data_IF_051723239587
#
_entry.id   IF_051723239587
#
_cell.length_a   1.000
_cell.length_b   1.000
_cell.length_c   1.000
_cell.angle_alpha   90.00
_cell.angle_beta   90.00
_cell.angle_gamma   90.00
#
_symmetry.space_group_name_H-M   'P 1'
#
loop_
_entity.id
_entity.type
_entity.pdbx_description
1 polymer ?
#
# COMPACT_ATOMS: atom_id res chain seq x y z
N UNK A 1 8.57 -1.61 21.63
CA UNK A 1 7.92 -2.78 21.50
C UNK A 1 6.71 -1.82 20.82
N UNK A 2 6.22 -2.45 19.80
CA UNK A 2 5.03 -1.52 19.19
C UNK A 2 4.08 -2.88 20.47
N UNK A 3 2.60 -1.61 20.45
CA UNK A 3 1.41 -2.33 21.55
C UNK A 3 0.08 -2.86 20.10
N UNK A 4 0.53 -1.92 19.06
CA UNK A 4 -0.68 -2.73 18.12
C UNK A 4 -0.24 -3.18 16.90
N UNK A 5 0.90 -2.99 16.73
CA UNK A 5 1.62 -3.76 15.31
C UNK A 5 2.77 -4.55 15.72
N UNK A 6 2.48 -5.37 14.79
CA UNK A 6 3.68 -6.21 14.74
C UNK A 6 4.29 -6.31 13.49
N UNK A 7 5.78 -6.29 13.37
CA UNK A 7 6.24 -6.08 12.20
C UNK A 7 8.03 -7.50 12.32
N UNK A 8 7.79 -8.19 11.26
CA UNK A 8 8.98 -9.33 11.14
C UNK A 8 9.30 -9.37 9.97
N UNK A 9 10.85 -10.02 9.70
CA UNK A 9 11.38 -9.35 8.83
C UNK A 9 11.89 -10.58 7.80
N UNK A 10 12.36 -11.19 6.88
CA UNK A 10 12.42 -12.12 6.15
C UNK A 10 12.41 -11.69 4.63
N UNK A 11 14.24 -12.93 4.25
CA UNK A 11 14.23 -12.58 2.89
C UNK A 11 13.72 -10.94 2.21
N UNK A 12 14.54 -9.99 2.61
CA UNK A 12 14.24 -8.60 2.04
C UNK A 12 12.53 -7.95 2.26
N UNK A 13 11.60 -9.53 3.17
CA UNK A 13 10.46 -8.46 2.82
C UNK A 13 9.71 -8.67 4.53
N UNK A 14 9.52 -6.98 4.71
CA UNK A 14 9.11 -6.79 5.88
C UNK A 14 7.59 -6.88 5.87
N UNK A 15 6.78 -7.87 6.98
CA UNK A 15 5.40 -7.76 7.16
C UNK A 15 5.02 -7.34 8.76
N UNK A 16 4.42 -6.36 8.10
CA UNK A 16 3.51 -5.53 8.98
C UNK A 16 2.29 -5.63 9.10
N UNK A 17 1.74 -6.38 10.48
CA UNK A 17 0.31 -6.73 11.07
C UNK A 17 -0.32 -5.97 11.86
N UNK A 18 -1.44 -5.12 11.42
CA UNK A 18 -2.13 -4.59 12.53
C UNK A 18 -2.73 -5.51 13.26
N UNK A 19 -2.68 -5.62 14.91
CA UNK A 19 -2.65 -5.99 15.79
C UNK A 19 -3.91 -5.64 16.66
N UNK A 20 -5.07 -5.28 16.66
CA UNK A 20 -5.82 -4.27 17.72
C UNK A 20 -7.50 -5.18 16.54
N UNK A 21 -6.97 -6.78 16.83
CA UNK A 21 -8.39 -7.56 16.67
C UNK A 21 -9.92 -6.94 17.40
N UNK A 22 -9.92 -6.88 18.32
CA UNK A 22 -11.39 -6.70 19.20
C UNK A 22 -11.38 -4.90 19.01
N UNK A 23 -11.30 -4.17 18.07
CA UNK A 23 -11.60 -3.17 17.56
C UNK A 23 -11.18 -3.54 15.95
N UNK A 24 -11.26 -4.57 15.40
CA UNK A 24 -11.27 -4.67 13.87
C UNK A 24 -10.32 -4.06 13.48
N UNK A 25 -9.21 -3.54 13.71
CA UNK A 25 -7.74 -3.35 13.49
C UNK A 25 -8.42 -1.50 13.22
N UNK A 26 -9.05 -0.74 13.82
CA UNK A 26 -9.46 0.27 13.47
C UNK A 26 -8.44 1.42 13.71
N UNK A 27 -8.07 2.70 12.87
CA UNK A 27 -7.36 3.17 13.21
C UNK A 27 -7.35 4.54 13.89
N UNK A 28 -6.56 3.94 15.37
CA UNK A 28 -6.51 4.67 16.46
C UNK A 28 -5.35 5.75 16.59
N UNK A 29 -4.70 6.93 17.28
CA UNK A 29 -3.40 7.43 17.19
C UNK A 29 -2.24 6.94 17.75
N UNK A 30 -3.02 6.12 18.54
CA UNK A 30 -1.92 4.91 19.10
C UNK A 30 -1.38 3.67 17.41
N UNK A 31 -2.34 3.23 17.09
CA UNK A 31 -1.93 2.80 15.58
C UNK A 31 -1.64 3.43 14.75
N UNK A 32 -1.68 4.73 14.25
CA UNK A 32 -1.17 5.65 13.40
C UNK A 32 0.42 6.18 13.99
N UNK A 33 0.62 6.40 15.10
CA UNK A 33 1.82 6.60 15.94
C UNK A 33 2.92 5.23 15.60
N UNK A 34 2.51 4.48 15.53
CA UNK A 34 2.77 2.77 15.41
C UNK A 34 3.58 2.54 13.99
N UNK A 35 2.49 3.16 13.37
CA UNK A 35 2.80 3.15 11.61
C UNK A 35 3.73 4.13 11.23
N UNK A 36 3.57 5.02 11.83
CA UNK A 36 4.72 6.45 11.45
C UNK A 36 5.40 5.54 11.58
N UNK A 37 6.28 5.01 13.17
CA UNK A 37 7.51 5.06 13.72
C UNK A 37 8.17 3.53 12.19
N UNK A 38 6.85 2.71 12.48
CA UNK A 38 7.54 1.47 11.61
C UNK A 38 7.82 1.81 10.18
N UNK A 39 6.97 2.81 9.34
CA UNK A 39 7.35 3.23 8.10
C UNK A 39 8.74 4.03 8.40
N UNK A 40 8.85 5.10 9.00
CA UNK A 40 10.09 5.62 9.64
C UNK A 40 11.50 4.41 9.52
N UNK A 41 11.40 3.69 10.22
CA UNK A 41 12.53 2.64 10.59
C UNK A 41 12.62 1.93 8.69
N UNK A 42 11.38 1.70 8.35
CA UNK A 42 11.73 0.92 7.03
C UNK A 42 12.14 1.34 5.97
N UNK A 43 11.95 3.43 5.90
CA UNK A 43 12.67 3.72 5.01
C UNK A 43 13.97 4.09 4.94
N UNK A 44 14.50 3.42 6.28
CA UNK A 44 16.27 3.44 6.31
C UNK A 44 16.50 1.88 6.39
N UNK A 45 15.93 1.19 6.37
CA UNK A 45 16.67 -0.50 6.16
C UNK A 45 16.83 -1.01 4.73
N UNK A 46 18.17 -0.58 4.57
CA UNK A 46 18.03 -0.63 3.14
C UNK A 46 18.33 -2.81 2.32
N UNK A 47 17.88 -3.39 3.86
CA UNK A 47 17.60 -4.57 3.42
C UNK A 47 16.06 -5.03 3.07
N UNK A 48 15.65 -4.15 3.18
CA UNK A 48 14.01 -3.94 2.95
C UNK A 48 13.76 -3.82 1.16
N UNK A 49 13.15 -5.01 0.94
CA UNK A 49 12.70 -4.63 -0.72
C UNK A 49 11.77 -4.82 -0.95
N UNK A 50 10.57 -5.37 -0.28
CA UNK A 50 9.43 -5.28 -0.46
C UNK A 50 8.48 -4.80 1.02
N UNK A 51 7.55 -4.44 1.40
CA UNK A 51 6.56 -4.67 2.51
C UNK A 51 4.92 -5.12 2.12
N UNK A 52 4.69 -5.94 2.99
CA UNK A 52 3.57 -6.53 2.94
C UNK A 52 2.60 -6.20 4.18
N UNK A 53 1.53 -5.89 4.26
CA UNK A 53 0.96 -4.80 5.37
C UNK A 53 -0.62 -5.63 5.32
N UNK A 54 -0.86 -5.96 6.31
CA UNK A 54 -2.10 -6.95 6.51
C UNK A 54 -2.64 -6.99 7.73
N UNK A 55 -3.57 -7.24 8.26
CA UNK A 55 -4.23 -7.06 9.66
C UNK A 55 -4.62 -8.30 10.96
N UNK A 56 -4.63 -8.25 11.79
CA UNK A 56 -4.92 -9.80 12.75
C UNK A 56 -6.12 -9.78 12.48
N UNK A 57 -6.84 -11.17 12.71
CA UNK A 57 -7.74 -11.91 12.87
C UNK A 57 -9.01 -11.51 11.45
N UNK A 58 -9.89 -11.20 11.68
CA UNK A 58 -11.24 -10.77 10.62
C UNK A 58 -11.06 -9.76 10.20
N UNK A 59 -10.09 -8.69 10.31
CA UNK A 59 -10.68 -7.37 9.68
C UNK A 59 -8.67 -6.93 9.00
N UNK A 60 -8.88 -6.37 7.57
CA UNK A 60 -7.88 -5.61 7.95
C UNK A 60 -7.47 -4.45 8.33
N UNK A 61 -8.38 -3.49 8.11
CA UNK A 61 -8.75 -2.43 8.84
C UNK A 61 -9.80 -1.99 8.72
N UNK A 62 -11.11 -2.31 9.47
CA UNK A 62 -12.38 -1.67 9.50
C UNK A 62 -12.59 -0.27 9.64
N UNK A 63 -11.75 0.49 9.24
CA UNK A 63 -12.01 2.13 9.33
C UNK A 63 -11.16 3.08 10.06
N UNK A 64 -11.08 4.33 10.09
CA UNK A 64 -10.58 4.71 11.56
C UNK A 64 -11.21 4.87 12.78
N UNK A 65 -10.84 5.03 13.85
CA UNK A 65 -11.62 4.74 15.26
C UNK A 65 -12.70 6.34 15.50
N UNK A 66 -14.00 5.68 15.24
CA UNK A 66 -14.89 6.44 15.75
C UNK A 66 -15.07 7.50 17.07
N UNK A 67 -14.65 6.34 17.99
CA UNK A 67 -14.66 7.33 19.37
C UNK A 67 -13.77 8.29 19.67
N UNK A 68 -12.45 8.25 18.63
CA UNK A 68 -11.53 9.28 18.60
C UNK A 68 -11.96 10.49 17.94
N UNK A 69 -12.79 9.97 17.06
CA UNK A 69 -12.84 11.38 15.96
C UNK A 69 -14.23 11.75 16.21
N UNK A 70 -15.19 11.51 16.80
CA UNK A 70 -16.53 11.68 17.49
C UNK A 70 -16.43 13.41 18.13
N UNK A 71 -15.32 13.27 19.33
CA UNK A 71 -15.35 14.77 20.15
C UNK A 71 -14.46 15.93 18.96
N UNK A 72 -13.98 15.16 18.19
CA UNK A 72 -13.05 16.59 17.06
C UNK A 72 -13.71 17.70 16.54
N UNK A 73 -13.62 18.87 17.10
CA UNK A 73 -13.84 20.13 16.31
C UNK A 73 -13.25 20.34 14.81
N UNK A 74 -13.90 21.52 14.20
CA UNK A 74 -13.12 21.53 13.13
C UNK A 74 -11.74 21.67 12.56
N UNK A 75 -10.75 22.39 13.68
CA UNK A 75 -8.89 21.74 13.50
C UNK A 75 -8.84 20.69 14.26
N UNK A 76 -9.37 19.90 14.98
CA UNK A 76 -9.31 18.69 15.31
C UNK A 76 -9.37 17.85 13.75
N UNK A 77 -10.62 17.86 13.53
CA UNK A 77 -10.63 16.83 12.48
C UNK A 77 -9.78 17.24 11.15
N UNK A 78 -9.21 18.52 10.63
CA UNK A 78 -8.50 18.64 9.95
C UNK A 78 -7.21 18.08 10.13
N UNK A 79 -6.61 18.50 11.41
CA UNK A 79 -4.83 17.62 11.80
C UNK A 79 -5.11 15.99 11.89
N UNK A 80 -6.34 15.73 12.01
CA UNK A 80 -6.45 14.16 11.95
C UNK A 80 -6.23 13.54 10.68
N UNK A 81 -7.29 14.62 9.69
CA UNK A 81 -7.19 14.52 8.19
C UNK A 81 -5.65 14.60 7.76
N UNK A 82 -5.21 15.50 7.77
CA UNK A 82 -3.19 16.00 7.56
C UNK A 82 -2.98 14.63 8.13
N UNK A 83 -2.78 13.82 9.22
CA UNK A 83 -2.16 13.32 9.68
C UNK A 83 -2.00 11.91 8.78
N UNK A 84 -3.43 11.25 8.60
CA UNK A 84 -3.63 10.24 8.04
C UNK A 84 -3.25 10.30 6.59
N UNK A 85 -3.37 11.35 5.97
CA UNK A 85 -3.21 11.63 4.83
C UNK A 85 -1.35 11.48 4.52
N UNK A 86 -0.60 12.21 5.47
CA UNK A 86 0.70 12.13 5.22
C UNK A 86 1.11 10.77 5.77
N UNK A 87 0.76 9.92 6.47
CA UNK A 87 1.36 8.99 6.46
C UNK A 87 0.67 7.91 5.37
N UNK A 88 -0.57 7.81 4.82
CA UNK A 88 -0.71 6.75 3.58
C UNK A 88 0.42 7.42 2.33
N UNK A 89 0.45 8.79 2.12
CA UNK A 89 1.48 9.22 1.33
C UNK A 89 2.69 8.97 1.50
N UNK A 90 3.56 8.62 2.79
CA UNK A 90 4.96 8.00 3.00
C UNK A 90 4.42 6.43 2.38
N UNK A 91 3.60 5.82 2.75
CA UNK A 91 3.32 4.31 2.33
C UNK A 91 3.73 4.21 0.79
N UNK A 92 3.13 5.16 0.43
CA UNK A 92 3.13 4.72 -1.29
C UNK A 92 4.57 5.88 -1.86
N UNK A 93 5.02 6.53 -1.12
CA UNK A 93 6.44 6.48 -1.42
C UNK A 93 7.99 6.31 -0.75
N UNK A 94 7.81 4.99 -0.08
CA UNK A 94 8.48 4.00 -0.47
C UNK A 94 8.78 3.54 -1.51
N UNK A 95 10.28 3.64 -1.52
CA UNK A 95 11.04 3.15 -2.26
C UNK A 95 11.38 1.61 -2.91
N UNK A 96 10.83 0.84 -2.19
CA UNK A 96 10.50 -0.53 -2.41
C UNK A 96 8.98 -0.95 -2.53
N UNK A 97 8.66 -1.87 -3.47
CA UNK A 97 7.27 -2.11 -3.62
C UNK A 97 6.59 -2.38 -2.12
N UNK A 98 5.14 -2.37 -1.94
CA UNK A 98 4.54 -2.41 -0.94
C UNK A 98 2.59 -3.31 -1.32
N UNK A 99 2.47 -4.13 -0.45
CA UNK A 99 1.44 -5.15 -0.88
C UNK A 99 0.75 -5.11 0.21
N UNK A 100 -0.77 -4.80 -0.10
CA UNK A 100 -1.89 -4.53 0.75
C UNK A 100 -2.07 -5.88 0.91
N UNK A 101 -2.09 -6.87 1.62
CA UNK A 101 -2.96 -7.95 2.18
C UNK A 101 -4.24 -8.39 2.63
N UNK A 102 -5.25 -8.29 2.13
CA UNK A 102 -6.47 -7.39 2.60
C UNK A 102 -7.63 -8.99 3.04
N UNK A 103 -7.02 -9.36 4.37
CA UNK A 103 -7.92 -10.58 5.19
C UNK A 103 -9.01 -10.42 5.27
N UNK A 104 -9.89 -9.08 5.33
CA UNK A 104 -11.16 -9.07 5.74
C UNK A 104 -11.63 -7.33 5.62
N UNK A 105 -12.19 -6.85 6.08
CA UNK A 105 -12.83 -5.45 6.45
C UNK A 105 -11.79 -4.39 5.78
N UNK A 106 -11.39 -3.76 5.00
CA UNK A 106 -10.94 -2.60 4.64
C UNK A 106 -11.71 -1.72 4.16
N UNK A 107 -12.29 -0.81 5.27
CA UNK A 107 -13.10 0.14 5.18
C UNK A 107 -13.04 1.37 5.14
N UNK A 108 -13.60 2.75 4.93
CA UNK A 108 -13.14 3.83 5.14
C UNK A 108 -11.41 4.12 5.02
N UNK A 109 -10.78 4.65 6.39
CA UNK A 109 -9.58 4.75 6.86
C UNK A 109 -8.76 3.49 6.10
N UNK A 110 -9.40 2.37 6.17
CA UNK A 110 -8.63 1.26 6.15
C UNK A 110 -8.70 0.83 4.65
N UNK A 111 -9.81 1.38 3.51
CA UNK A 111 -9.81 1.41 1.99
C UNK A 111 -8.20 1.99 1.78
N UNK A 112 -8.19 3.51 2.28
CA UNK A 112 -7.42 4.25 2.22
C UNK A 112 -6.17 3.88 2.08
N UNK A 113 -6.09 2.75 3.63
CA UNK A 113 -4.78 2.35 3.55
C UNK A 113 -4.20 1.41 2.71
N UNK A 114 -5.43 0.61 2.51
CA UNK A 114 -4.73 -0.58 1.13
C UNK A 114 -4.55 0.40 -0.27
N UNK A 115 -5.18 1.28 -0.66
CA UNK A 115 -5.32 2.49 -1.42
C UNK A 115 -3.69 3.08 -1.80
N UNK A 116 -3.06 3.30 -0.31
CA UNK A 116 -1.50 3.30 -0.53
C UNK A 116 -0.38 2.43 -0.72
N UNK A 117 -0.81 1.21 -0.80
CA UNK A 117 0.25 0.60 -1.29
C UNK A 117 -0.17 0.26 -2.92
N UNK A 118 1.23 0.09 -3.23
CA UNK A 118 1.03 -0.66 -4.72
C UNK A 118 0.23 -1.30 -5.21
N UNK A 119 0.01 -2.71 -4.53
CA UNK A 119 -0.52 -3.62 -4.77
C UNK A 119 -1.87 -4.05 -4.00
N UNK A 120 -2.97 -4.84 -4.12
CA UNK A 120 -3.92 -5.26 -3.59
C UNK A 120 -4.01 -6.21 -3.46
N UNK A 121 -4.03 -7.51 -2.87
CA UNK A 121 -4.35 -8.76 -2.59
C UNK A 121 -5.35 -9.40 -1.78
N UNK A 122 -6.55 -9.59 -2.30
CA UNK A 122 -7.41 -10.00 -1.29
C UNK A 122 -7.60 -11.14 -0.64
N UNK A 123 -8.81 -11.72 0.55
CA UNK A 123 -9.10 -12.73 0.67
C UNK A 123 -10.59 -12.67 0.19
N UNK A 124 -11.29 -14.24 -0.72
CA UNK A 124 -12.43 -14.38 -0.38
C UNK A 124 -13.05 -13.53 0.12
N UNK A 125 -12.98 -13.54 1.56
CA UNK A 125 -13.87 -12.97 2.62
C UNK A 125 -13.85 -11.44 2.78
N UNK A 126 -13.30 -10.70 1.67
CA UNK A 126 -12.74 -9.41 2.16
C UNK A 126 -13.92 -8.34 1.32
N UNK A 127 -14.14 -7.15 2.02
CA UNK A 127 -14.75 -6.21 1.99
C UNK A 127 -14.25 -5.25 1.78
N UNK A 128 -14.46 -4.33 0.98
CA UNK A 128 -14.16 -2.78 1.03
C UNK A 128 -14.82 -1.52 0.44
N UNK A 129 -14.88 -0.40 1.03
CA UNK A 129 -16.00 0.58 1.11
C UNK A 129 -15.34 2.12 1.28
N UNK A 130 -16.25 3.17 1.20
CA UNK A 130 -15.80 4.60 1.92
C UNK A 130 -17.08 4.89 2.66
N UNK A 131 -17.62 4.50 3.63
CA UNK A 131 -18.82 4.81 3.59
C UNK A 131 -18.96 5.82 4.95
N UNK A 132 -17.75 6.99 4.76
CA UNK A 132 -17.95 8.31 5.83
C UNK A 132 -18.79 8.89 5.38
N UNK A 133 -19.94 8.78 4.26
CA UNK A 133 -20.46 9.93 4.34
C UNK A 133 -21.83 9.59 5.21
N UNK A 134 -22.08 8.27 4.94
CA UNK A 134 -23.13 7.69 5.72
C UNK A 134 -22.78 8.31 7.41
N UNK A 135 -21.36 8.54 7.85
CA UNK A 135 -21.44 9.16 9.27
C UNK A 135 -21.22 10.78 9.51
N UNK A 136 -21.73 11.47 8.01
CA UNK A 136 -21.46 13.09 8.25
C UNK A 136 -19.95 13.80 7.57
N UNK A 137 -19.41 12.40 6.86
CA UNK A 137 -18.27 13.52 6.73
C UNK A 137 -17.55 12.76 5.46
N UNK A 138 -16.71 13.52 4.92
CA UNK A 138 -15.94 12.44 3.43
C UNK A 138 -14.74 11.38 3.97
N UNK A 139 -14.75 10.61 3.21
CA UNK A 139 -13.10 10.11 3.20
C UNK A 139 -11.77 10.79 3.52
N UNK A 140 -11.06 10.79 4.45
CA UNK A 140 -10.59 11.92 5.04
C UNK A 140 -8.98 11.48 4.96
N UNK A 141 -8.65 10.36 4.56
CA UNK A 141 -6.90 9.72 4.63
C UNK A 141 -6.43 9.91 2.66
N UNK A 142 -7.55 10.62 2.18
CA UNK A 142 -7.04 10.78 0.41
C UNK A 142 -7.64 9.94 -0.62
N UNK A 143 -8.67 8.99 0.11
CA UNK A 143 -9.65 8.51 -0.28
C UNK A 143 -10.40 8.61 -1.98
N UNK A 144 -11.03 10.06 -1.73
CA UNK A 144 -11.42 10.48 -3.04
C UNK A 144 -10.44 10.87 -4.09
N UNK A 145 -9.37 10.90 -3.71
CA UNK A 145 -7.99 10.91 -4.36
C UNK A 145 -8.08 9.62 -5.04
N UNK A 146 -7.19 8.71 -4.40
CA UNK A 146 -6.73 7.26 -4.91
C UNK A 146 -7.85 6.43 -5.71
N UNK A 147 -9.15 6.44 -5.00
CA UNK A 147 -10.03 5.65 -5.48
C UNK A 147 -10.35 6.14 -6.85
N UNK A 148 -10.86 7.32 -7.32
CA UNK A 148 -11.14 7.56 -8.67
C UNK A 148 -9.86 7.52 -9.57
N UNK A 149 -8.73 7.33 -9.31
CA UNK A 149 -7.28 7.03 -10.11
C UNK A 149 -7.50 5.72 -10.55
N UNK A 150 -7.82 5.23 -9.34
CA UNK A 150 -7.94 3.32 -9.23
C UNK A 150 -8.90 2.92 -10.06
N UNK A 151 -10.37 3.05 -9.61
CA UNK A 151 -11.34 2.15 -10.20
C UNK A 151 -12.20 3.28 -11.77
N UNK A 152 -11.32 4.62 -11.76
CA UNK A 152 -12.19 5.49 -12.48
C UNK A 152 -12.92 6.50 -11.51
N UNK A 153 -13.59 7.54 -12.20
CA UNK A 153 -14.07 8.73 -11.60
C UNK A 153 -15.54 8.24 -11.26
N UNK A 154 -16.17 7.43 -12.14
CA UNK A 154 -17.84 7.49 -12.34
C UNK A 154 -17.88 5.98 -10.93
N UNK A 155 -17.41 4.95 -11.27
CA UNK A 155 -17.45 3.82 -9.84
C UNK A 155 -16.65 4.56 -8.36
N UNK A 156 -15.86 5.25 -8.61
CA UNK A 156 -15.41 6.03 -7.31
C UNK A 156 -16.48 7.06 -6.64
N UNK A 157 -17.39 7.82 -7.33
CA UNK A 157 -18.46 8.34 -7.20
C UNK A 157 -19.32 7.40 -6.77
N UNK A 158 -20.20 6.42 -7.42
CA UNK A 158 -20.97 5.22 -7.00
C UNK A 158 -20.75 4.94 -5.55
N UNK A 159 -19.17 4.20 -5.44
CA UNK A 159 -19.07 3.45 -3.87
C UNK A 159 -19.14 5.05 -2.82
N UNK A 160 -18.21 6.02 -2.93
CA UNK A 160 -18.14 6.94 -2.22
C UNK A 160 -19.53 7.38 -1.89
N UNK A 161 -20.22 7.81 -2.90
CA UNK A 161 -21.56 8.61 -2.57
C UNK A 161 -22.65 7.48 -1.73
N UNK A 162 -22.69 6.40 -2.19
CA UNK A 162 -23.80 5.64 -1.52
C UNK A 162 -23.16 4.81 -0.05
N UNK A 163 -22.03 4.83 0.18
CA UNK A 163 -21.03 4.05 1.14
C UNK A 163 -21.57 2.66 1.07
N UNK A 164 -21.30 2.26 -0.05
CA UNK A 164 -21.92 0.62 -0.38
C UNK A 164 -20.35 -0.15 0.28
N UNK A 165 -20.27 -1.33 0.35
CA UNK A 165 -19.62 -1.98 0.65
C UNK A 165 -19.19 -2.87 -0.74
N UNK A 166 -18.32 -3.06 -1.20
CA UNK A 166 -18.48 -4.42 -2.52
C UNK A 166 -17.84 -5.32 -1.83
N UNK A 167 -17.78 -6.71 -2.46
CA UNK A 167 -17.03 -7.93 -1.86
C UNK A 167 -15.31 -8.23 -3.29
N UNK A 168 -14.96 -8.76 -2.60
CA UNK A 168 -13.40 -8.95 -3.32
C UNK A 168 -13.57 -9.36 -5.00
N UNK A 169 -14.82 -10.36 -5.20
CA UNK A 169 -14.55 -10.62 -6.44
C UNK A 169 -15.44 -9.40 -7.12
N UNK A 170 -16.04 -8.07 -6.83
CA UNK A 170 -16.59 -7.37 -7.26
C UNK A 170 -15.30 -5.86 -7.28
N UNK A 171 -14.43 -5.97 -6.22
CA UNK A 171 -13.52 -5.22 -6.30
C UNK A 171 -12.11 -5.37 -7.09
N UNK A 172 -12.09 -7.10 -7.41
CA UNK A 172 -11.40 -7.43 -8.55
C UNK A 172 -11.82 -7.30 -10.02
N UNK A 173 -13.08 -7.00 -10.50
CA UNK A 173 -13.08 -6.56 -11.49
C UNK A 173 -13.70 -5.16 -11.75
N UNK A 174 -13.88 -3.96 -11.06
CA UNK A 174 -13.03 -3.10 -11.14
C UNK A 174 -12.03 -2.73 -11.46
N UNK A 175 -10.95 -3.33 -11.12
CA UNK A 175 -9.85 -3.36 -10.72
C UNK A 175 -8.78 -2.49 -10.03
N UNK A 176 -9.84 -2.62 -8.74
CA UNK A 176 -9.45 -2.45 -7.26
C UNK A 176 -8.43 -2.98 -6.66
N UNK A 177 -8.48 -4.56 -6.56
CA UNK A 177 -7.94 -5.54 -6.23
C UNK A 177 -6.82 -6.45 -7.59
N UNK A 178 -5.92 -6.59 -7.40
CA UNK A 178 -4.87 -7.82 -8.54
C UNK A 178 -5.48 -8.82 -8.42
N UNK A 179 -5.64 -9.05 -7.48
CA UNK A 179 -6.31 -11.10 -7.37
C UNK A 179 -6.80 -11.08 -6.03
N UNK A 180 -7.48 -12.26 -5.81
CA UNK A 180 -8.40 -12.50 -5.09
C UNK A 180 -7.84 -14.26 -4.79
N UNK A 181 -7.90 -14.38 -3.16
CA UNK A 181 -7.20 -15.79 -3.10
C UNK A 181 -8.21 -16.70 -1.83
N UNK A 182 -8.44 -17.81 -1.53
CA UNK A 182 -8.82 -18.12 -0.59
C UNK A 182 -8.25 -18.19 0.76
N UNK A 183 -8.81 -18.05 2.17
CA UNK A 183 -8.48 -16.63 3.14
C UNK A 183 -6.66 -17.59 3.42
N UNK A 184 -6.75 -18.60 3.74
CA UNK A 184 -6.24 -19.84 3.84
C UNK A 184 -4.73 -19.16 2.96
N UNK A 185 -4.71 -18.84 1.51
CA UNK A 185 -3.77 -18.83 0.92
C UNK A 185 -3.56 -17.20 0.40
N UNK A 186 -3.99 -16.73 1.10
CA UNK A 186 -3.60 -15.20 0.67
C UNK A 186 -2.42 -14.70 1.31
N UNK A 187 -1.53 -15.20 2.60
CA UNK A 187 -0.35 -14.71 2.62
C UNK A 187 0.83 -15.58 1.84
N UNK A 188 -0.09 -16.75 1.57
CA UNK A 188 1.15 -17.46 0.68
C UNK A 188 1.31 -16.87 -0.62
N UNK A 189 0.28 -16.44 -1.25
CA UNK A 189 -0.15 -15.28 -2.50
C UNK A 189 0.79 -14.13 -2.09
N UNK A 190 0.94 -13.65 -1.20
CA UNK A 190 1.46 -12.48 -0.77
C UNK A 190 3.04 -12.62 -1.00
N UNK A 191 3.25 -13.31 -0.11
CA UNK A 191 4.99 -13.55 -0.31
C UNK A 191 5.40 -14.28 -1.25
N UNK A 192 4.59 -15.17 -2.11
CA UNK A 192 4.85 -15.57 -3.39
C UNK A 192 5.30 -14.14 -4.42
N UNK A 193 4.27 -13.14 -4.93
CA UNK A 193 4.56 -11.84 -5.46
C UNK A 193 5.78 -11.56 -4.35
N UNK A 194 5.59 -11.45 -3.64
CA UNK A 194 6.92 -10.34 -2.87
C UNK A 194 8.19 -10.68 -3.39
N UNK A 195 8.15 -12.13 -2.95
CA UNK A 195 9.39 -12.75 -3.91
C UNK A 195 9.82 -12.72 -5.22
N UNK A 196 8.99 -12.51 -6.00
CA UNK A 196 8.86 -12.23 -7.31
C UNK A 196 9.66 -11.21 -7.88
N UNK A 197 8.95 -9.93 -6.70
CA UNK A 197 9.79 -8.45 -6.68
C UNK A 197 11.37 -8.23 -6.06
N UNK A 198 11.64 -8.99 -4.98
CA UNK A 198 12.93 -9.19 -4.25
C UNK A 198 13.96 -9.59 -4.52
N UNK A 199 13.65 -10.50 -5.78
CA UNK A 199 14.46 -11.49 -6.54
C UNK A 199 15.15 -10.31 -7.71
N UNK A 200 14.73 -9.05 -8.33
CA UNK A 200 15.52 -8.12 -9.12
C UNK A 200 15.93 -7.22 -8.40
N UNK A 201 16.80 -6.52 -9.07
CA UNK A 201 17.50 -5.62 -8.79
C UNK A 201 16.74 -4.37 -8.48
N UNK A 202 17.22 -3.55 -6.98
CA UNK A 202 16.24 -3.15 -6.23
C UNK A 202 16.21 -1.98 -6.77
N UNK A 203 17.54 -0.91 -7.31
CA UNK A 203 17.38 0.42 -7.16
C UNK A 203 16.56 0.17 -8.85
N UNK A 204 16.54 -0.92 -10.40
CA UNK A 204 16.27 -0.51 -10.85
C UNK A 204 14.57 -0.65 -10.94
N UNK A 205 13.76 -1.57 -9.50
CA UNK A 205 12.45 -1.43 -9.18
C UNK A 205 11.85 -0.48 -8.51
N UNK A 206 13.27 0.49 -7.90
CA UNK A 206 12.86 1.79 -7.14
C UNK A 206 12.77 2.57 -8.51
N UNK A 207 13.62 2.54 -9.54
CA UNK A 207 13.08 3.49 -10.11
C UNK A 207 11.98 3.66 -11.75
N UNK A 208 11.70 1.89 -11.56
CA UNK A 208 10.32 1.81 -12.04
C UNK A 208 8.95 2.25 -11.17
N UNK A 209 8.91 1.92 -10.37
CA UNK A 209 8.26 2.94 -9.34
C UNK A 209 8.20 4.26 -8.95
N UNK A 210 9.36 5.07 -9.21
CA UNK A 210 9.50 6.09 -9.20
C UNK A 210 8.88 6.91 -10.45
N UNK A 211 9.09 6.29 -11.80
CA UNK A 211 8.91 6.36 -13.14
C UNK A 211 7.28 6.51 -13.41
N UNK A 212 6.74 5.43 -12.78
CA UNK A 212 5.10 5.14 -12.98
C UNK A 212 4.04 6.28 -11.94
N UNK A 213 4.95 6.00 -10.89
CA UNK A 213 4.29 7.31 -9.79
C UNK A 213 4.34 8.68 -10.43
N UNK A 214 5.46 8.96 -10.53
CA UNK A 214 5.51 10.60 -10.96
C UNK A 214 4.93 10.59 -12.75
N UNK A 215 5.38 9.86 -13.60
CA UNK A 215 4.63 9.75 -14.72
C UNK A 215 2.94 10.12 -14.84
N UNK A 216 2.20 9.25 -14.00
CA UNK A 216 1.07 9.54 -14.01
C UNK A 216 0.59 10.83 -12.90
N UNK A 217 1.46 11.51 -12.28
CA UNK A 217 0.99 12.79 -12.23
C UNK A 217 1.09 14.17 -12.94
N UNK A 218 1.79 13.58 -14.26
CA UNK A 218 2.41 15.07 -15.09
C UNK A 218 1.71 14.28 -16.59
N UNK A 219 2.19 15.31 -17.40
CA UNK A 219 2.19 15.24 -19.04
C UNK A 219 2.84 14.06 -19.89
N UNK A 220 2.41 13.43 -20.99
CA UNK A 220 3.29 12.15 -21.30
C UNK A 220 5.01 12.57 -21.56
N UNK A 221 4.76 13.93 -21.97
CA UNK A 221 6.29 14.20 -22.63
C UNK A 221 6.93 14.24 -21.36
N UNK A 222 6.88 14.94 -20.42
CA UNK A 222 7.45 14.92 -18.72
C UNK A 222 7.29 13.62 -18.37
N UNK A 223 6.50 12.79 -18.73
CA UNK A 223 6.85 11.08 -18.04
C UNK A 223 7.58 10.72 -18.27
N UNK A 224 8.11 11.05 -20.09
CA UNK A 224 8.93 10.24 -20.63
C UNK A 224 10.18 10.83 -20.37
N UNK A 225 10.41 11.85 -20.42
CA UNK A 225 11.88 13.10 -19.62
C UNK A 225 12.03 12.58 -18.22
N UNK A 226 10.95 12.20 -17.48
CA UNK A 226 11.54 11.46 -16.04
C UNK A 226 12.44 9.78 -16.63
N UNK A 227 11.61 9.17 -17.26
CA UNK A 227 11.53 7.57 -17.63
C UNK A 227 13.22 7.62 -18.08
N UNK A 228 13.26 8.45 -18.88
CA UNK A 228 14.74 8.57 -19.75
C UNK A 228 15.52 8.66 -18.49
N UNK A 229 15.73 9.35 -17.53
CA UNK A 229 17.06 10.16 -16.30
C UNK A 229 17.17 8.71 -15.90
N UNK A 230 16.00 8.22 -15.68
CA UNK A 230 16.21 7.00 -14.09
C UNK A 230 16.66 5.88 -14.59
N UNK A 231 15.93 5.67 -16.54
CA UNK A 231 16.71 4.70 -16.71
C UNK A 231 18.11 4.67 -17.18
N UNK A 232 18.71 5.78 -17.35
CA UNK A 232 20.23 6.21 -17.99
C UNK A 232 20.79 5.70 -16.49
N UNK A 233 20.08 6.44 -15.21
CA UNK A 233 20.91 6.00 -13.87
C UNK A 233 20.77 4.74 -13.42
N UNK A 234 19.79 3.69 -14.03
CA UNK A 234 20.49 2.43 -14.04
C UNK A 234 21.51 1.68 -14.64
N UNK A 235 21.99 2.34 -15.23
CA UNK A 235 23.53 2.10 -16.17
C UNK A 235 25.00 2.42 -15.41
N UNK A 236 24.51 3.28 -14.42
CA UNK A 236 25.44 3.42 -13.15
C UNK A 236 25.52 2.77 -11.85
N UNK A 237 24.99 1.85 -11.70
CA UNK A 237 24.67 0.31 -10.66
C UNK A 237 25.29 -0.68 -11.49
N UNK A 238 25.89 -1.38 -9.82
CA UNK A 238 26.62 -2.73 -10.31
C UNK A 238 25.50 -3.94 -10.78
N UNK A 239 24.62 -3.52 -10.43
CA UNK A 239 23.56 -4.20 -10.59
C UNK A 239 22.94 -4.30 -12.12
N UNK A 240 23.21 -3.29 -12.71
CA UNK A 240 22.63 -3.67 -14.52
C UNK A 240 23.69 -4.09 -14.97
N UNK A 241 25.47 -3.97 -14.88
CA UNK A 241 26.12 -5.09 -14.90
C UNK A 241 26.05 -6.32 -14.84
N UNK A 242 26.04 -6.76 -13.61
CA UNK A 242 25.60 -8.20 -13.33
C UNK A 242 24.23 -8.53 -13.46
N UNK A 243 23.10 -7.82 -13.84
CA UNK A 243 21.80 -8.60 -14.61
C UNK A 243 22.29 -8.70 -15.92
N UNK A 244 22.47 -8.01 -16.91
CA UNK A 244 23.17 -7.93 -18.46
C UNK A 244 24.07 -9.03 -18.64
N UNK A 245 25.22 -8.95 -18.22
CA UNK A 245 26.53 -10.36 -17.48
C UNK A 245 25.39 -11.63 -17.71
N UNK A 246 24.52 -11.41 -16.71
CA UNK A 246 24.01 -13.26 -16.25
C UNK A 246 23.31 -13.46 -17.20
N UNK A 247 22.82 -13.01 -17.89
CA UNK A 247 21.55 -12.90 -19.18
C UNK A 247 22.58 -13.63 -20.40
N UNK A 248 23.12 -12.63 -20.67
CA UNK A 248 24.38 -13.37 -21.53
C UNK A 248 25.20 -14.24 -21.64
N UNK A 249 25.34 -14.80 -20.17
CA UNK A 249 26.26 -15.93 -19.71
C UNK A 249 25.07 -17.20 -19.40
N UNK A 250 23.82 -16.83 -19.73
CA UNK A 250 22.66 -18.09 -19.19
C UNK A 250 22.83 -18.17 -17.59
N UNK A 251 23.11 -17.50 -16.58
CA UNK A 251 23.18 -18.05 -15.71
C UNK A 251 22.28 -17.47 -14.23
N UNK A 252 21.76 -17.18 -13.30
CA UNK A 252 21.03 -16.04 -12.24
C UNK A 252 21.99 -15.40 -11.83
N UNK A 253 21.18 -13.87 -12.18
CA UNK A 253 21.75 -12.63 -11.40
C UNK A 253 22.36 -12.86 -10.26
N UNK A 254 22.76 -12.16 -9.34
CA UNK A 254 22.84 -11.51 -7.82
C UNK A 254 23.34 -10.26 -8.12
N UNK A 255 22.14 -9.65 -7.29
CA UNK A 255 21.86 -8.36 -7.25
C UNK A 255 22.62 -8.40 -5.95
N UNK A 256 23.14 -7.03 -5.89
CA UNK A 256 23.84 -6.40 -4.33
C UNK A 256 23.30 -4.74 -4.17
N UNK A 257 22.31 -4.12 -4.24
CA UNK A 257 21.84 -2.92 -4.37
C UNK A 257 22.86 -1.94 -4.39
N UNK A 258 23.95 -2.03 -5.04
CA UNK A 258 24.68 -0.94 -5.59
C UNK A 258 24.88 -0.38 -7.30
#
# INVERSE_FOLDING_TARGET
MYQTIRCEKQDGIAIVTIDRPEALNALNSTVITELEQVVAALESDRDVRCLILTGEGRSFVAGADIGEQYPLDLDGGRRWGQRGSALMRRIEKLEFPTIAAVNGFALGGGCELALSCDIILASEKAKFGQPEVGLGITPGFSGTQRLPRRVGVAKAKELIFSGKMIKADEAEKIGLVNAVFAPEALMDGALEMAKSFTKNAPIAVKYAKACIDRGMQMDMDDGIAVENELFAMCFATADQKEGMGAFLEKRPARFTNN
#
